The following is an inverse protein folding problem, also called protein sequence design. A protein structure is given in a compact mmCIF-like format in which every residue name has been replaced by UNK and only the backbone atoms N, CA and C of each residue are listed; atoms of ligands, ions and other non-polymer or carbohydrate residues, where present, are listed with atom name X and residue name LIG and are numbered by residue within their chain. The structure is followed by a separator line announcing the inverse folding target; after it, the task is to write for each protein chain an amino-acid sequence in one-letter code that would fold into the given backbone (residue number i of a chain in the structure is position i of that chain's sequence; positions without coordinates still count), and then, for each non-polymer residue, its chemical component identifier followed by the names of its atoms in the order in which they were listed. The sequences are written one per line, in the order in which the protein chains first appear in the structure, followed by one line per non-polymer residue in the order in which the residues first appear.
data_IF_358076170041
#
_entry.id   IF_358076170041
#
_cell.length_a   1.000
_cell.length_b   1.000
_cell.length_c   1.000
_cell.angle_alpha   90.00
_cell.angle_beta   90.00
_cell.angle_gamma   90.00
#
_symmetry.space_group_name_H-M   'P 1'
#
loop_
_entity.id
_entity.type
_entity.pdbx_description
1 polymer ?
#
# COMPACT_ATOMS: atom_id res chain seq x y z
N UNK A 1 8.48 19.00 -56.68
CA UNK A 1 7.91 17.90 -57.28
C UNK A 1 8.80 16.33 -57.30
N UNK A 2 8.25 15.38 -56.42
CA UNK A 2 8.84 13.91 -56.57
C UNK A 2 8.30 13.11 -57.52
N UNK A 3 9.18 12.74 -59.32
CA UNK A 3 8.99 12.20 -59.79
C UNK A 3 8.80 10.64 -59.43
N UNK A 4 7.96 9.79 -59.24
CA UNK A 4 7.79 8.47 -58.69
C UNK A 4 7.90 7.95 -60.13
N UNK A 5 8.88 6.99 -59.88
CA UNK A 5 9.49 6.19 -61.35
C UNK A 5 8.17 4.95 -61.58
N UNK A 6 8.10 4.63 -62.95
CA UNK A 6 7.10 3.58 -63.10
C UNK A 6 6.70 2.39 -62.41
N UNK A 7 8.25 2.08 -61.78
CA UNK A 7 7.91 0.98 -60.97
C UNK A 7 7.47 1.63 -59.34
N UNK A 8 7.69 2.84 -58.92
CA UNK A 8 6.97 3.63 -57.89
C UNK A 8 5.54 2.97 -57.85
N UNK A 9 5.05 3.46 -59.07
CA UNK A 9 3.49 3.58 -59.31
C UNK A 9 3.16 2.08 -59.55
N UNK A 10 4.15 1.01 -60.11
CA UNK A 10 3.67 -0.18 -59.80
C UNK A 10 3.27 -0.94 -58.14
N UNK A 11 4.69 -0.51 -57.47
CA UNK A 11 4.16 -0.93 -55.97
C UNK A 11 3.11 -0.03 -55.34
N UNK A 12 3.28 0.90 -55.64
CA UNK A 12 1.78 1.64 -55.31
C UNK A 12 0.12 1.24 -55.57
N UNK A 13 0.26 1.22 -56.53
CA UNK A 13 -0.56 0.13 -57.22
C UNK A 13 -0.99 -1.40 -56.24
N UNK A 14 0.23 -2.19 -56.68
CA UNK A 14 0.24 -3.34 -55.57
C UNK A 14 -0.09 -3.13 -54.09
N UNK A 15 0.13 -2.24 -53.55
CA UNK A 15 -0.43 -1.53 -51.56
C UNK A 15 -1.72 -1.31 -52.34
N UNK A 16 -2.31 -0.51 -53.20
CA UNK A 16 -3.54 -0.06 -52.80
C UNK A 16 -4.62 -1.59 -53.20
N UNK A 17 -4.38 -2.20 -54.67
CA UNK A 17 -4.46 -3.81 -54.77
C UNK A 17 -4.50 -4.56 -53.61
N UNK A 18 -3.33 -4.64 -52.70
CA UNK A 18 -3.60 -5.07 -51.15
C UNK A 18 -4.41 -4.90 -49.97
N UNK A 19 -4.92 -3.89 -50.05
CA UNK A 19 -5.57 -2.96 -49.38
C UNK A 19 -7.14 -3.35 -49.41
N UNK A 20 -7.04 -3.63 -51.30
CA UNK A 20 -8.82 -3.97 -51.93
C UNK A 20 -8.88 -5.34 -51.54
N UNK A 21 -8.12 -6.28 -51.37
CA UNK A 21 -8.38 -7.79 -51.68
C UNK A 21 -7.96 -8.13 -50.35
N UNK A 22 -7.97 -7.13 -49.18
CA UNK A 22 -8.25 -7.31 -47.53
C UNK A 22 -9.44 -7.87 -47.83
N UNK A 23 -9.91 -9.37 -47.25
CA UNK A 23 -11.62 -9.54 -47.16
C UNK A 23 -12.07 -8.90 -46.24
N UNK A 24 -13.29 -8.64 -46.12
CA UNK A 24 -14.57 -8.00 -44.89
C UNK A 24 -14.42 -9.07 -43.75
N UNK A 25 -13.54 -9.77 -43.38
CA UNK A 25 -13.20 -10.32 -42.61
C UNK A 25 -12.52 -9.56 -41.34
N UNK A 26 -12.19 -8.31 -41.79
CA UNK A 26 -11.41 -7.45 -40.24
C UNK A 26 -12.92 -6.38 -39.60
N UNK A 27 -14.03 -6.63 -39.62
CA UNK A 27 -15.32 -6.42 -39.39
C UNK A 27 -15.04 -7.17 -37.73
N UNK A 28 -14.47 -6.75 -36.74
CA UNK A 28 -14.84 -7.13 -35.36
C UNK A 28 -15.93 -7.59 -35.31
N UNK A 29 -17.10 -8.39 -35.01
CA UNK A 29 -18.45 -8.96 -34.68
C UNK A 29 -18.88 -8.47 -33.35
N UNK A 30 -19.86 -7.58 -33.17
CA UNK A 30 -20.70 -7.13 -31.60
C UNK A 30 -21.69 -8.77 -31.86
N UNK A 31 -21.52 -9.69 -30.76
CA UNK A 31 -22.32 -11.09 -30.49
C UNK A 31 -23.02 -10.52 -29.13
N UNK A 32 -24.54 -10.46 -29.33
CA UNK A 32 -25.44 -10.65 -27.97
C UNK A 32 -25.63 -12.18 -27.56
N UNK A 33 -25.34 -12.01 -26.23
CA UNK A 33 -25.42 -13.49 -25.44
C UNK A 33 -26.58 -12.82 -24.48
N UNK A 34 -27.61 -13.71 -24.59
CA UNK A 34 -28.61 -13.51 -23.84
C UNK A 34 -28.44 -14.61 -22.53
N UNK A 35 -29.51 -14.07 -21.32
CA UNK A 35 -29.05 -14.92 -19.87
C UNK A 35 -30.01 -16.14 -20.53
N UNK A 36 -29.56 -17.47 -20.41
CA UNK A 36 -29.75 -18.91 -20.26
C UNK A 36 -29.11 -19.18 -22.14
N UNK A 37 -28.67 -18.06 -22.37
CA UNK A 37 -27.48 -18.70 -23.86
C UNK A 37 -26.68 -19.36 -22.89
N UNK A 38 -25.45 -20.13 -23.64
CA UNK A 38 -23.73 -20.14 -23.49
C UNK A 38 -22.87 -19.42 -23.85
N UNK A 39 -22.69 -18.58 -22.92
CA UNK A 39 -20.85 -18.09 -23.58
C UNK A 39 -19.65 -18.57 -23.85
N UNK A 40 -20.21 -19.78 -23.39
CA UNK A 40 -19.03 -20.84 -23.82
C UNK A 40 -19.08 -21.23 -25.24
N UNK A 41 -20.51 -21.56 -26.08
CA UNK A 41 -21.08 -21.90 -27.22
C UNK A 41 -20.45 -20.24 -28.17
N UNK A 42 -20.92 -19.32 -27.37
CA UNK A 42 -20.61 -18.14 -28.15
C UNK A 42 -18.93 -17.53 -28.66
N UNK A 43 -18.52 -18.12 -26.97
CA UNK A 43 -16.77 -17.91 -26.92
C UNK A 43 -15.97 -18.77 -28.53
N UNK A 44 -16.48 -20.39 -28.73
CA UNK A 44 -16.27 -21.21 -29.58
C UNK A 44 -16.49 -21.05 -31.42
N UNK A 45 -17.05 -19.71 -31.01
CA UNK A 45 -17.47 -19.32 -32.72
C UNK A 45 -16.69 -17.84 -32.73
N UNK A 46 -16.13 -17.29 -32.00
CA UNK A 46 -15.48 -16.06 -31.69
C UNK A 46 -14.31 -16.17 -32.82
N UNK A 47 -14.21 -15.07 -33.51
CA UNK A 47 -12.92 -14.75 -33.96
C UNK A 47 -12.01 -13.47 -33.11
N UNK A 48 -10.80 -13.17 -33.90
CA UNK A 48 -9.98 -12.63 -33.33
C UNK A 48 -10.32 -11.20 -33.36
N UNK A 49 -10.75 -10.56 -32.29
CA UNK A 49 -10.74 -8.78 -32.14
C UNK A 49 -12.74 -8.78 -31.82
N UNK A 50 -13.58 -9.64 -31.76
CA UNK A 50 -14.78 -10.25 -31.71
C UNK A 50 -15.46 -9.41 -30.20
N UNK A 51 -16.35 -8.86 -29.92
CA UNK A 51 -17.09 -8.24 -28.78
C UNK A 51 -18.45 -9.47 -28.84
N UNK A 52 -18.07 -10.16 -27.57
CA UNK A 52 -19.04 -10.70 -26.55
C UNK A 52 -20.22 -10.12 -25.89
N UNK A 53 -21.31 -9.51 -25.65
CA UNK A 53 -21.85 -8.46 -25.33
C UNK A 53 -22.83 -9.39 -24.90
N UNK A 54 -23.49 -9.83 -23.12
CA UNK A 54 -23.92 -10.30 -22.40
C UNK A 54 -24.89 -9.31 -21.92
N UNK A 55 -25.98 -9.99 -22.34
CA UNK A 55 -27.38 -9.22 -21.65
C UNK A 55 -27.18 -9.48 -19.94
N UNK A 56 -28.14 -8.83 -19.05
CA UNK A 56 -28.35 -8.72 -17.98
C UNK A 56 -28.74 -10.22 -17.75
N UNK A 57 -28.11 -10.50 -16.76
CA UNK A 57 -28.31 -12.14 -16.21
C UNK A 57 -27.35 -12.66 -15.89
N UNK A 58 -28.00 -13.99 -15.06
CA UNK A 58 -26.89 -14.82 -14.79
C UNK A 58 -26.73 -16.19 -15.38
N UNK A 59 -24.98 -16.78 -15.21
CA UNK A 59 -24.87 -17.57 -16.20
C UNK A 59 -23.82 -18.69 -15.81
N UNK A 60 -24.09 -19.54 -15.49
CA UNK A 60 -23.36 -20.84 -14.29
C UNK A 60 -22.40 -21.46 -15.69
N UNK A 61 -21.34 -20.77 -15.61
CA UNK A 61 -20.20 -21.20 -16.43
C UNK A 61 -18.90 -21.11 -16.00
N UNK A 62 -17.62 -22.32 -16.99
CA UNK A 62 -16.39 -21.73 -16.19
C UNK A 62 -15.91 -21.37 -17.67
N UNK A 63 -15.23 -20.42 -18.17
CA UNK A 63 -14.83 -20.11 -19.20
C UNK A 63 -13.43 -19.97 -19.02
N UNK A 64 -13.23 -20.50 -20.73
CA UNK A 64 -11.91 -20.65 -21.47
C UNK A 64 -11.76 -19.44 -22.23
N UNK A 65 -11.11 -18.55 -22.40
CA UNK A 65 -10.86 -17.92 -23.52
C UNK A 65 -9.29 -17.86 -24.53
N UNK A 66 -9.65 -18.19 -25.27
CA UNK A 66 -8.38 -18.70 -26.26
C UNK A 66 -8.46 -17.99 -27.38
N UNK A 67 -9.47 -17.18 -27.34
CA UNK A 67 -8.94 -16.10 -29.14
C UNK A 67 -9.00 -14.84 -28.12
N UNK A 68 -8.53 -13.98 -28.84
CA UNK A 68 -8.39 -12.56 -27.95
C UNK A 68 -9.69 -11.59 -28.61
N UNK A 69 -10.78 -11.32 -27.28
CA UNK A 69 -11.84 -10.93 -27.71
C UNK A 69 -12.19 -9.83 -26.66
N UNK A 70 -12.94 -8.87 -26.69
CA UNK A 70 -13.75 -8.22 -25.80
C UNK A 70 -14.99 -9.14 -25.09
N UNK A 71 -14.81 -9.39 -23.54
CA UNK A 71 -16.41 -9.88 -23.15
C UNK A 71 -16.58 -8.98 -22.42
N UNK A 72 -17.87 -8.45 -22.44
CA UNK A 72 -18.00 -7.02 -21.74
C UNK A 72 -19.93 -7.13 -21.64
N UNK A 73 -20.21 -6.43 -20.75
CA UNK A 73 -21.71 -6.86 -20.38
C UNK A 73 -22.05 -5.35 -19.26
N UNK A 74 -23.83 -5.05 -19.74
CA UNK A 74 -23.95 -3.44 -18.89
C UNK A 74 -24.78 -4.05 -17.74
N UNK A 75 -24.80 -3.46 -16.93
CA UNK A 75 -25.72 -4.00 -15.33
C UNK A 75 -24.72 -4.99 -14.57
N UNK A 76 -23.76 -5.66 -15.01
CA UNK A 76 -23.15 -6.59 -14.26
C UNK A 76 -23.20 -8.04 -14.40
N UNK A 77 -23.61 -8.70 -15.40
CA UNK A 77 -23.79 -9.77 -16.01
C UNK A 77 -22.84 -10.62 -14.73
N UNK A 78 -23.70 -11.55 -14.30
CA UNK A 78 -23.37 -12.50 -13.05
C UNK A 78 -22.75 -13.49 -13.48
N UNK A 79 -21.73 -14.15 -14.03
CA UNK A 79 -20.66 -15.21 -14.50
C UNK A 79 -20.17 -16.49 -12.98
N UNK A 80 -21.51 -17.16 -12.77
CA UNK A 80 -20.87 -17.98 -11.31
C UNK A 80 -19.98 -19.13 -11.44
N UNK A 81 -19.22 -19.42 -10.97
CA UNK A 81 -18.69 -20.66 -10.91
C UNK A 81 -18.42 -21.90 -10.21
N UNK A 82 -20.03 -21.81 -9.29
CA UNK A 82 -20.33 -22.67 -8.45
C UNK A 82 -19.43 -23.26 -7.71
N UNK A 83 -17.96 -22.73 -7.28
CA UNK A 83 -16.70 -22.88 -6.54
C UNK A 83 -16.18 -24.45 -6.44
N UNK A 84 -15.97 -24.72 -8.30
CA UNK A 84 -15.59 -25.44 -8.77
C UNK A 84 -14.51 -24.49 -10.06
N UNK A 85 -13.45 -25.14 -9.69
CA UNK A 85 -12.03 -24.21 -11.13
C UNK A 85 -12.34 -22.96 -11.04
N UNK A 86 -11.55 -22.49 -12.04
CA UNK A 86 -11.54 -20.92 -12.60
C UNK A 86 -12.75 -20.86 -13.09
N UNK A 87 -13.03 -19.43 -12.70
CA UNK A 87 -14.77 -18.87 -13.77
C UNK A 87 -14.01 -18.50 -15.03
N UNK A 88 -12.99 -17.26 -15.36
CA UNK A 88 -12.70 -17.32 -16.31
C UNK A 88 -11.67 -17.25 -16.39
N UNK A 89 -10.98 -17.81 -17.19
CA UNK A 89 -9.25 -18.39 -17.85
C UNK A 89 -9.04 -17.54 -18.91
N UNK A 90 -7.96 -16.74 -19.32
CA UNK A 90 -8.12 -15.84 -20.09
C UNK A 90 -6.16 -16.46 -20.85
N UNK A 91 -6.79 -17.10 -21.99
CA UNK A 91 -5.36 -17.66 -23.14
C UNK A 91 -4.70 -16.76 -23.59
N UNK A 92 -6.00 -16.20 -24.03
CA UNK A 92 -5.72 -15.05 -25.72
C UNK A 92 -5.13 -13.94 -25.23
N UNK A 93 -3.97 -13.48 -25.84
CA UNK A 93 -3.30 -11.85 -25.58
C UNK A 93 -4.02 -10.67 -25.82
N UNK A 94 -4.13 -9.32 -25.61
CA UNK A 94 -5.25 -8.96 -25.80
C UNK A 94 -6.44 -8.69 -25.56
N UNK A 95 -6.51 -9.77 -24.56
CA UNK A 95 -8.42 -9.81 -24.29
C UNK A 95 -9.07 -8.66 -23.45
N UNK A 96 -10.04 -8.35 -23.28
CA UNK A 96 -10.77 -7.19 -22.43
C UNK A 96 -11.83 -7.67 -21.59
N UNK A 97 -11.85 -7.49 -20.47
CA UNK A 97 -12.91 -8.17 -19.49
C UNK A 97 -13.45 -6.69 -18.53
N UNK A 98 -14.42 -6.55 -19.02
CA UNK A 98 -15.36 -5.17 -19.21
C UNK A 98 -16.93 -5.24 -18.23
N UNK A 99 -16.97 -4.74 -17.14
CA UNK A 99 -18.54 -4.58 -16.57
C UNK A 99 -19.15 -5.51 -16.31
N UNK A 100 -18.27 -6.49 -16.08
CA UNK A 100 -18.93 -8.52 -15.44
C UNK A 100 -19.23 -8.38 -13.75
N UNK A 101 -20.30 -9.17 -13.08
CA UNK A 101 -19.87 -9.51 -11.39
C UNK A 101 -19.42 -10.95 -11.83
N UNK A 102 -18.22 -11.20 -11.20
CA UNK A 102 -17.78 -12.69 -11.72
C UNK A 102 -17.52 -13.62 -9.90
N UNK A 103 -17.60 -14.40 -9.39
CA UNK A 103 -17.77 -14.77 -8.20
C UNK A 103 -17.92 -16.63 -8.28
N UNK A 104 -17.40 -16.67 -7.25
CA UNK A 104 -17.87 -18.45 -6.47
C UNK A 104 -16.51 -19.29 -7.68
N UNK A 105 -15.44 -18.83 -7.46
CA UNK A 105 -14.39 -19.66 -7.40
C UNK A 105 -14.10 -20.60 -7.00
N UNK A 106 -13.00 -21.96 -7.36
CA UNK A 106 -12.79 -22.93 -6.66
C UNK A 106 -11.98 -22.31 -5.42
N UNK A 107 -11.96 -23.65 -4.33
CA UNK A 107 -11.72 -23.31 -2.92
C UNK A 107 -10.09 -23.73 -2.80
N UNK A 108 -9.12 -24.25 -3.61
CA UNK A 108 -8.05 -25.25 -3.71
C UNK A 108 -7.13 -24.27 -4.00
N UNK A 109 -6.64 -23.65 -2.62
CA UNK A 109 -5.26 -22.89 -3.24
C UNK A 109 -4.23 -23.43 -3.62
N UNK A 110 -3.66 -24.99 -3.48
CA UNK A 110 -3.00 -25.57 -4.47
C UNK A 110 -3.01 -25.40 -5.88
N UNK A 111 -4.17 -25.38 -6.42
CA UNK A 111 -4.41 -25.23 -7.43
C UNK A 111 -4.51 -24.11 -8.28
N UNK A 112 -3.95 -22.92 -7.67
CA UNK A 112 -3.88 -21.14 -8.22
C UNK A 112 -5.98 -20.97 -8.31
N UNK A 113 -6.60 -21.47 -7.75
CA UNK A 113 -7.87 -20.78 -8.34
C UNK A 113 -8.45 -19.84 -8.20
N UNK A 114 -9.13 -19.12 -9.19
CA UNK A 114 -9.41 -17.39 -9.27
C UNK A 114 -10.78 -17.54 -9.75
N UNK A 115 -11.28 -16.20 -9.63
CA UNK A 115 -12.14 -15.61 -10.18
C UNK A 115 -11.64 -15.73 -11.38
N UNK A 116 -10.73 -15.21 -12.33
CA UNK A 116 -10.19 -14.21 -13.37
C UNK A 116 -8.44 -14.80 -13.11
N UNK A 117 -8.17 -15.81 -13.58
CA UNK A 117 -7.02 -16.37 -14.24
C UNK A 117 -6.64 -15.78 -15.52
N UNK A 118 -5.18 -15.07 -15.56
CA UNK A 118 -4.89 -15.12 -16.85
C UNK A 118 -2.93 -15.23 -16.82
N UNK A 119 -3.02 -15.91 -18.13
CA UNK A 119 -1.75 -16.84 -19.08
C UNK A 119 -1.52 -15.83 -20.38
N UNK A 120 -1.83 -14.53 -19.91
CA UNK A 120 -1.73 -14.47 -21.23
C UNK A 120 -0.89 -12.75 -20.98
N UNK A 121 -0.69 -12.04 -22.42
CA UNK A 121 -0.11 -10.85 -22.29
C UNK A 121 -0.88 -9.52 -22.67
N UNK A 122 -0.82 -8.50 -22.53
CA UNK A 122 -1.79 -7.12 -22.94
C UNK A 122 -3.20 -7.27 -22.52
N UNK A 123 -3.27 -7.89 -21.55
CA UNK A 123 -5.01 -8.32 -21.00
C UNK A 123 -5.63 -7.10 -20.05
N UNK A 124 -6.62 -6.26 -20.37
CA UNK A 124 -7.48 -5.64 -19.40
C UNK A 124 -8.51 -6.04 -18.83
N UNK A 125 -8.84 -5.88 -17.46
CA UNK A 125 -9.32 -6.18 -16.49
C UNK A 125 -10.28 -5.10 -15.76
N UNK A 126 -11.11 -4.57 -16.27
CA UNK A 126 -11.61 -3.25 -15.65
C UNK A 126 -13.65 -3.02 -15.54
N UNK A 127 -13.54 -2.16 -14.84
CA UNK A 127 -14.95 -1.84 -14.06
C UNK A 127 -15.92 -3.43 -13.80
N UNK A 128 -15.09 -3.83 -13.42
CA UNK A 128 -15.74 -5.52 -12.86
C UNK A 128 -15.80 -5.63 -11.47
N UNK A 129 -17.44 -6.28 -10.59
CA UNK A 129 -17.29 -6.99 -9.18
C UNK A 129 -16.72 -7.82 -9.26
N UNK A 130 -16.22 -8.59 -8.68
CA UNK A 130 -15.62 -9.62 -8.02
C UNK A 130 -15.90 -9.74 -6.91
N UNK A 131 -16.02 -11.38 -6.40
CA UNK A 131 -17.06 -11.36 -4.91
C UNK A 131 -16.84 -13.12 -4.89
N UNK A 132 -16.66 -13.34 -3.45
CA UNK A 132 -16.65 -14.66 -3.08
C UNK A 132 -15.50 -15.28 -4.08
N UNK A 133 -14.49 -14.68 -4.30
CA UNK A 133 -13.14 -15.43 -4.53
C UNK A 133 -12.47 -15.57 -3.80
N UNK A 134 -11.70 -17.16 -4.24
CA UNK A 134 -10.35 -17.36 -3.68
C UNK A 134 -9.59 -16.11 -3.97
N UNK A 135 -8.74 -16.68 -5.14
CA UNK A 135 -7.99 -15.40 -5.75
C UNK A 135 -9.15 -14.60 -6.13
N UNK A 136 -8.90 -12.86 -6.56
CA UNK A 136 -10.15 -12.64 -6.99
C UNK A 136 -9.64 -12.49 -9.16
N UNK A 137 -7.69 -11.73 -8.67
CA UNK A 137 -7.34 -11.51 -10.13
C UNK A 137 -6.25 -12.32 -9.87
N UNK A 138 -5.87 -13.39 -10.63
CA UNK A 138 -4.40 -13.87 -10.86
C UNK A 138 -3.81 -13.73 -11.86
N UNK A 139 -2.68 -12.83 -12.10
CA UNK A 139 -2.09 -13.06 -13.47
C UNK A 139 -0.92 -14.37 -13.33
N UNK A 140 -0.59 -15.14 -13.77
CA UNK A 140 0.19 -16.14 -13.91
C UNK A 140 1.41 -15.95 -15.36
N UNK A 141 2.71 -15.30 -15.27
CA UNK A 141 3.51 -15.31 -16.35
C UNK A 141 2.67 -13.97 -17.42
N UNK A 142 1.96 -13.00 -17.18
CA UNK A 142 1.23 -12.38 -18.00
C UNK A 142 1.90 -11.17 -17.83
N UNK A 143 2.53 -10.26 -19.04
CA UNK A 143 2.80 -9.28 -19.28
C UNK A 143 2.30 -7.79 -19.74
N UNK A 144 2.14 -6.54 -19.39
CA UNK A 144 1.37 -5.66 -19.82
C UNK A 144 0.00 -5.11 -19.54
N UNK A 145 -0.16 -6.07 -18.07
CA UNK A 145 -1.71 -6.27 -17.69
C UNK A 145 -2.12 -4.96 -17.39
N UNK A 146 -3.42 -4.63 -17.65
CA UNK A 146 -4.21 -3.71 -16.85
C UNK A 146 -5.36 -3.51 -16.10
N UNK A 147 -5.35 -3.58 -14.83
CA UNK A 147 -6.25 -3.78 -14.12
C UNK A 147 -6.89 -2.68 -13.52
N UNK A 148 -7.86 -1.91 -13.52
CA UNK A 148 -8.22 -0.63 -12.87
C UNK A 148 -9.77 -0.64 -12.65
N UNK A 149 -10.17 0.31 -11.93
CA UNK A 149 -11.99 0.40 -11.51
C UNK A 149 -12.51 -1.02 -11.42
N UNK A 150 -11.76 -1.85 -10.41
CA UNK A 150 -12.46 -2.80 -10.70
C UNK A 150 -12.77 -2.80 -8.58
N UNK A 151 -13.59 -3.22 -8.16
CA UNK A 151 -14.17 -3.81 -6.69
C UNK A 151 -14.34 -5.15 -6.35
N UNK A 152 -13.23 -5.85 -4.99
CA UNK A 152 -12.51 -7.14 -5.20
C UNK A 152 -12.76 -7.38 -4.07
N UNK A 153 -13.47 -8.46 -3.41
CA UNK A 153 -13.84 -8.90 -2.03
C UNK A 153 -13.95 -10.42 -1.77
N UNK A 154 -13.19 -10.48 -0.85
CA UNK A 154 -12.70 -11.65 -0.29
C UNK A 154 -14.09 -12.94 0.47
N UNK A 155 -13.73 -13.75 0.85
CA UNK A 155 -14.35 -14.83 1.53
C UNK A 155 -14.75 -14.58 3.12
N UNK A 156 -15.67 -14.09 3.68
CA UNK A 156 -15.46 -13.95 4.67
C UNK A 156 -16.21 -14.87 6.10
N UNK A 157 -16.25 -15.80 5.10
CA UNK A 157 -16.49 -17.66 5.63
C UNK A 157 -15.21 -18.37 5.94
N UNK A 158 -14.28 -18.00 5.06
CA UNK A 158 -13.05 -18.56 5.81
C UNK A 158 -12.10 -17.79 6.33
N UNK A 159 -11.01 -18.24 7.40
CA UNK A 159 -10.48 -18.04 8.08
C UNK A 159 -9.38 -17.06 7.44
N UNK A 160 -8.78 -16.38 7.58
CA UNK A 160 -7.63 -15.35 7.19
C UNK A 160 -6.78 -16.44 6.05
N UNK A 161 -5.88 -17.04 6.49
CA UNK A 161 -5.21 -17.68 6.07
C UNK A 161 -5.71 -19.05 4.90
N UNK A 162 -6.49 -19.57 5.02
CA UNK A 162 -7.21 -20.37 3.96
C UNK A 162 -7.91 -19.36 2.90
N UNK A 163 -8.21 -17.97 2.58
CA UNK A 163 -7.95 -16.86 1.76
C UNK A 163 -7.22 -16.65 0.79
N UNK A 164 -7.42 -16.61 -0.40
CA UNK A 164 -6.13 -15.96 -1.34
C UNK A 164 -6.45 -14.06 -1.50
N UNK A 165 -5.61 -13.67 -2.28
CA UNK A 165 -5.14 -12.78 -2.74
C UNK A 165 -6.18 -12.10 -3.59
N UNK A 166 -6.50 -10.58 -3.48
CA UNK A 166 -7.22 -9.94 -4.05
C UNK A 166 -6.99 -9.97 -5.35
N UNK A 167 -5.45 -9.76 -5.69
CA UNK A 167 -5.08 -9.58 -7.07
C UNK A 167 -3.13 -9.89 -6.84
N UNK A 168 -3.29 -10.93 -7.49
CA UNK A 168 -1.84 -11.70 -7.66
C UNK A 168 -1.15 -11.91 -8.80
N UNK A 169 -0.04 -11.19 -8.64
CA UNK A 169 1.18 -10.91 -10.15
C UNK A 169 1.87 -12.34 -9.34
N UNK A 170 2.55 -13.47 -10.55
CA UNK A 170 3.47 -14.44 -10.56
C UNK A 170 4.33 -14.18 -11.93
N UNK A 171 5.34 -13.75 -11.92
CA UNK A 171 6.67 -13.51 -12.93
C UNK A 171 5.68 -12.81 -13.78
N UNK A 172 5.23 -11.62 -13.99
CA UNK A 172 4.79 -10.24 -14.42
C UNK A 172 5.76 -9.25 -14.39
N UNK A 173 5.10 -8.45 -15.98
CA UNK A 173 6.50 -7.15 -16.02
C UNK A 173 5.59 -6.16 -16.62
N UNK A 174 5.93 -5.00 -16.67
CA UNK A 174 5.27 -4.03 -17.18
C UNK A 174 3.75 -3.72 -17.13
N UNK A 175 2.98 -4.07 -15.59
CA UNK A 175 1.83 -4.43 -15.81
C UNK A 175 1.10 -2.79 -14.89
N UNK A 176 -0.11 -2.01 -14.89
CA UNK A 176 -0.90 -1.24 -14.28
C UNK A 176 -2.04 -1.73 -14.00
N UNK A 177 -1.95 -1.18 -12.22
CA UNK A 177 -2.85 -1.46 -11.15
C UNK A 177 -3.40 -0.51 -10.79
N UNK A 178 -4.91 0.46 -11.49
CA UNK A 178 -5.12 1.19 -11.06
C UNK A 178 -6.96 1.73 -10.55
N UNK A 179 -6.82 2.71 -9.21
CA UNK A 179 -8.40 2.70 -8.92
C UNK A 179 -9.15 1.44 -8.78
N UNK A 180 -8.69 0.32 -8.28
CA UNK A 180 -9.33 -0.86 -7.99
C UNK A 180 -10.08 -0.13 -6.20
N UNK A 181 -10.37 -0.90 -5.65
CA UNK A 181 -11.20 -1.10 -4.45
C UNK A 181 -10.81 -2.78 -3.99
N UNK A 182 -10.01 -3.31 -2.98
CA UNK A 182 -10.16 -4.64 -2.33
C UNK A 182 -9.85 -4.67 -1.21
N UNK A 183 -10.83 -5.54 -0.51
CA UNK A 183 -11.39 -5.91 0.74
C UNK A 183 -11.40 -7.30 0.98
N UNK A 184 -11.21 -7.59 2.56
CA UNK A 184 -11.27 -8.79 2.31
C UNK A 184 -11.11 -10.25 2.86
N UNK A 185 -9.83 -9.56 1.78
CA UNK A 185 -9.07 -10.78 0.49
C UNK A 185 -7.81 -11.05 1.73
N UNK A 186 -6.95 -12.28 1.43
CA UNK A 186 -5.96 -12.46 2.78
C UNK A 186 -5.14 -11.33 2.64
N UNK A 187 -4.74 -11.12 1.38
CA UNK A 187 -3.49 -9.73 0.64
C UNK A 187 -4.41 -9.24 -0.15
N UNK A 188 -3.89 -7.65 0.13
CA UNK A 188 -4.95 -6.75 -0.98
C UNK A 188 -3.88 -7.44 -2.17
N UNK A 189 -2.80 -6.95 -2.88
CA UNK A 189 -2.32 -7.09 -3.82
C UNK A 189 -0.58 -7.40 -3.46
N UNK A 190 -0.65 -8.63 -4.15
CA UNK A 190 0.54 -9.67 -3.79
C UNK A 190 1.60 -9.51 -5.05
N UNK A 191 2.12 -9.28 -5.09
CA UNK A 191 3.99 -9.98 -5.82
C UNK A 191 4.62 -10.97 -5.75
N UNK A 192 4.72 -11.45 -6.70
CA UNK A 192 6.36 -12.75 -6.57
C UNK A 192 6.85 -12.49 -7.58
N UNK A 193 7.79 -12.54 -7.81
CA UNK A 193 9.04 -12.24 -9.25
C UNK A 193 8.04 -11.36 -10.18
N UNK A 194 7.70 -9.93 -9.89
CA UNK A 194 7.30 -9.06 -10.54
C UNK A 194 7.79 -7.82 -10.68
N UNK A 195 7.70 -7.30 -12.11
CA UNK A 195 8.98 -5.83 -11.93
C UNK A 195 8.19 -5.17 -12.73
N UNK A 196 9.11 -3.51 -12.42
CA UNK A 196 8.28 -2.30 -13.73
C UNK A 196 6.70 -2.44 -13.51
N UNK A 197 5.89 -2.76 -12.48
CA UNK A 197 4.29 -2.51 -11.84
C UNK A 197 4.34 -1.25 -11.48
N UNK A 198 3.43 -0.12 -11.94
CA UNK A 198 2.68 0.76 -11.31
C UNK A 198 1.55 0.47 -10.90
N UNK A 199 1.41 0.81 -9.41
CA UNK A 199 0.27 0.91 -8.65
C UNK A 199 -0.30 2.15 -8.56
N UNK A 200 -1.51 2.74 -8.93
CA UNK A 200 -1.91 3.80 -8.55
C UNK A 200 -3.20 4.02 -8.14
N UNK A 201 -3.47 4.78 -6.60
CA UNK A 201 -4.58 5.57 -7.08
C UNK A 201 -5.97 4.44 -6.07
N UNK A 202 -4.99 2.99 -6.08
CA UNK A 202 -5.86 2.02 -5.10
C UNK A 202 -6.51 2.38 -4.06
N UNK A 203 -7.46 1.69 -3.19
CA UNK A 203 -7.77 1.48 -1.89
C UNK A 203 -7.76 -0.09 -1.47
N UNK A 204 -7.08 -0.14 -0.83
CA UNK A 204 -6.95 -1.25 -0.18
C UNK A 204 -6.88 -1.43 1.33
N UNK A 205 -7.98 -2.00 2.28
CA UNK A 205 -8.87 -1.92 3.21
C UNK A 205 -8.42 -3.67 4.13
N UNK A 206 -8.83 -3.85 5.30
CA UNK A 206 -9.52 -5.28 5.76
C UNK A 206 -8.89 -6.10 5.70
N UNK A 207 -7.53 -6.03 4.70
CA UNK A 207 -6.86 -7.27 4.28
C UNK A 207 -5.92 -7.55 5.88
N UNK A 208 -4.86 -8.76 5.50
CA UNK A 208 -3.38 -8.90 6.09
C UNK A 208 -2.41 -7.83 5.96
N UNK A 209 -2.12 -7.81 4.37
CA UNK A 209 -1.08 -6.59 3.67
C UNK A 209 -1.83 -5.93 2.81
N UNK A 210 -1.89 -5.05 2.81
CA UNK A 210 -2.28 -4.06 1.96
C UNK A 210 -1.52 -4.18 0.60
N UNK A 211 -0.68 -4.00 0.02
CA UNK A 211 0.99 -4.32 -0.78
C UNK A 211 1.28 -4.98 0.26
N UNK A 212 1.76 -6.67 -0.69
CA UNK A 212 2.88 -7.45 -0.55
C UNK A 212 3.88 -7.89 -1.50
N UNK A 213 5.11 -7.84 -1.51
CA UNK A 213 6.22 -8.08 -2.51
C UNK A 213 7.00 -8.98 -1.73
N UNK A 214 7.46 -9.87 -3.00
CA UNK A 214 8.27 -10.74 -2.71
C UNK A 214 9.25 -10.74 -3.90
N UNK A 215 10.07 -10.19 -3.97
CA UNK A 215 11.40 -10.52 -4.97
C UNK A 215 10.99 -10.07 -6.33
N UNK A 216 10.86 -8.31 -5.78
CA UNK A 216 9.96 -7.66 -6.99
C UNK A 216 10.26 -6.14 -7.38
N UNK A 217 11.52 -5.82 -8.02
CA UNK A 217 12.14 -4.77 -8.61
C UNK A 217 11.34 -3.94 -9.17
N UNK A 218 12.12 -2.37 -9.39
CA UNK A 218 11.55 -1.60 -10.09
C UNK A 218 10.12 -1.35 -10.00
N UNK A 219 9.38 -1.78 -8.91
CA UNK A 219 8.03 -0.99 -9.18
C UNK A 219 8.09 0.62 -8.86
N UNK A 220 6.60 1.22 -8.99
CA UNK A 220 6.44 1.97 -8.59
C UNK A 220 5.18 2.29 -8.03
N UNK A 221 5.06 2.72 -6.43
CA UNK A 221 3.36 2.68 -6.23
C UNK A 221 3.16 4.10 -5.49
N UNK A 222 1.58 4.84 -6.14
CA UNK A 222 1.40 6.10 -5.49
C UNK A 222 0.28 6.51 -5.44
N UNK A 223 -0.46 7.47 -4.57
CA UNK A 223 -1.31 7.76 -4.44
C UNK A 223 -2.31 6.72 -3.47
N UNK A 224 -1.68 5.74 -3.34
CA UNK A 224 -3.19 5.05 -2.92
C UNK A 224 -3.47 4.91 -1.77
N UNK A 225 -4.20 4.60 -1.06
CA UNK A 225 -4.52 4.31 0.62
C UNK A 225 -4.56 3.08 1.03
N UNK A 226 -3.91 2.60 2.02
CA UNK A 226 -3.57 1.46 2.66
C UNK A 226 -4.06 1.85 4.59
N UNK A 227 -5.44 1.04 4.30
CA UNK A 227 -5.72 1.53 5.82
C UNK A 227 -6.89 0.51 6.18
N UNK A 228 -6.76 0.61 7.54
CA UNK A 228 -7.96 -0.42 8.10
C UNK A 228 -6.97 -2.01 8.21
N UNK A 229 -6.04 -1.98 7.60
CA UNK A 229 -4.82 -3.39 7.55
C UNK A 229 -4.22 -3.94 8.35
N UNK A 230 -3.56 -5.27 8.88
CA UNK A 230 -2.62 -5.16 9.98
C UNK A 230 -1.13 -4.90 9.35
N UNK A 231 -0.84 -5.21 7.83
CA UNK A 231 -0.14 -4.16 7.66
C UNK A 231 -0.51 -3.07 6.52
N UNK A 232 -0.43 -1.87 6.32
CA UNK A 232 -0.25 -0.85 5.16
C UNK A 232 0.37 -1.36 3.40
N UNK A 233 1.69 -1.65 4.08
CA UNK A 233 2.67 -2.38 2.43
C UNK A 233 3.22 -3.13 3.37
N UNK A 234 3.76 -4.70 3.04
CA UNK A 234 4.80 -5.62 3.25
C UNK A 234 5.51 -5.31 2.24
N UNK A 235 7.10 -4.94 2.28
CA UNK A 235 8.17 -4.79 1.38
C UNK A 235 9.11 -5.97 1.52
N UNK A 236 9.27 -6.99 0.90
CA UNK A 236 10.08 -7.67 0.98
C UNK A 236 11.20 -8.11 0.30
N UNK A 237 12.43 -8.41 0.22
CA UNK A 237 13.21 -9.03 -0.81
C UNK A 237 13.11 -8.26 -2.02
N UNK A 238 13.30 -7.38 -1.96
CA UNK A 238 13.07 -6.04 -3.70
C UNK A 238 14.05 -4.96 -3.42
N UNK A 239 14.25 -4.81 -4.66
CA UNK A 239 15.17 -3.31 -4.36
C UNK A 239 14.50 -2.46 -5.60
N UNK A 240 15.09 -1.31 -5.48
CA UNK A 240 14.56 -0.03 -6.48
C UNK A 240 13.28 0.17 -6.60
N UNK A 241 12.45 0.02 -5.41
CA UNK A 241 11.08 0.83 -5.31
C UNK A 241 10.66 2.14 -4.90
N UNK A 242 10.25 3.10 -5.90
CA UNK A 242 9.57 3.90 -5.36
C UNK A 242 8.11 4.10 -5.53
N UNK A 243 8.01 5.19 -3.98
CA UNK A 243 6.68 4.74 -3.54
C UNK A 243 6.76 6.61 -2.86
N UNK A 244 5.11 7.57 -3.44
CA UNK A 244 5.44 8.61 -3.71
C UNK A 244 3.57 8.99 -3.56
N UNK A 245 3.57 9.98 -2.12
CA UNK A 245 1.89 10.35 -1.70
C UNK A 245 1.18 9.08 -1.27
N UNK A 246 1.54 8.14 -1.12
CA UNK A 246 0.50 7.21 -0.42
C UNK A 246 -0.38 7.52 0.98
N UNK A 247 -0.88 6.91 1.62
CA UNK A 247 -1.57 6.95 3.07
C UNK A 247 -1.28 5.18 3.35
N UNK A 248 -0.79 5.14 4.85
CA UNK A 248 -0.71 3.75 5.78
C UNK A 248 -1.15 4.37 6.79
N UNK A 249 -2.34 4.09 6.91
CA UNK A 249 -3.53 4.54 8.19
C UNK A 249 -3.71 3.31 9.42
N UNK A 250 -4.19 3.32 10.54
CA UNK A 250 -5.08 2.49 11.28
C UNK A 250 -4.34 1.50 11.14
N UNK A 251 -3.28 1.26 10.62
CA UNK A 251 -2.67 -0.28 10.65
C UNK A 251 -2.21 -0.52 12.63
N UNK A 252 -3.81 -1.25 12.72
CA UNK A 252 -3.29 -2.14 13.79
C UNK A 252 -3.77 -3.32 14.22
N UNK A 253 -3.23 -4.31 15.79
CA UNK A 253 -3.07 -5.12 15.83
C UNK A 253 -1.71 -6.12 16.42
N UNK A 254 -1.78 -6.90 16.47
CA UNK A 254 -0.82 -8.07 16.79
C UNK A 254 0.33 -8.16 15.07
N UNK A 255 1.81 -7.75 15.21
CA UNK A 255 2.45 -7.66 14.57
C UNK A 255 2.51 -7.01 13.39
N UNK A 256 1.24 -5.31 13.38
CA UNK A 256 0.72 -4.33 12.67
C UNK A 256 1.92 -3.31 12.77
N UNK A 257 1.95 -2.77 11.05
CA UNK A 257 2.88 -1.87 10.56
C UNK A 257 1.76 -0.95 9.59
N UNK A 258 2.52 0.42 9.52
CA UNK A 258 2.28 0.96 8.65
C UNK A 258 3.00 0.91 6.99
N UNK A 259 4.16 0.63 7.53
CA UNK A 259 5.38 0.43 6.18
C UNK A 259 6.00 -0.99 6.92
N UNK A 260 6.40 -2.39 6.30
CA UNK A 260 7.11 -3.16 6.95
C UNK A 260 8.10 -3.04 5.89
N UNK A 261 9.88 -3.03 5.62
CA UNK A 261 10.57 -3.63 5.18
C UNK A 261 11.21 -4.29 5.72
N UNK A 262 11.97 -5.45 4.92
CA UNK A 262 12.28 -6.90 4.90
C UNK A 262 13.38 -7.18 3.79
N UNK A 263 14.32 -7.08 3.81
CA UNK A 263 16.01 -7.24 2.92
C UNK A 263 15.43 -5.96 1.58
N UNK A 264 15.15 -4.95 2.34
CA UNK A 264 14.19 -4.02 1.35
C UNK A 264 15.97 -3.13 0.86
N UNK A 265 16.08 -2.14 -0.35
CA UNK A 265 17.21 -1.80 -0.69
C UNK A 265 17.00 -0.51 -1.71
N UNK A 266 17.56 0.49 -2.08
CA UNK A 266 17.99 1.25 -2.50
C UNK A 266 16.13 1.70 -2.89
N UNK A 267 15.33 1.92 -2.00
CA UNK A 267 13.83 2.38 -2.31
C UNK A 267 14.08 3.78 -2.05
N UNK A 268 13.12 4.67 -2.53
CA UNK A 268 12.95 5.77 -1.94
C UNK A 268 11.51 6.47 -2.05
N UNK A 269 10.90 6.65 -0.58
CA UNK A 269 9.16 7.12 -0.17
C UNK A 269 9.63 8.37 0.21
N UNK A 270 8.33 9.00 -0.60
CA UNK A 270 8.40 10.37 -0.50
C UNK A 270 7.00 11.04 -0.48
N UNK A 271 7.12 12.05 0.11
CA UNK A 271 5.45 12.54 0.36
C UNK A 271 4.43 12.01 1.05
N UNK A 272 4.58 10.57 1.58
CA UNK A 272 3.87 9.72 2.58
C UNK A 272 3.07 10.29 3.38
N UNK A 273 1.89 9.51 3.50
CA UNK A 273 1.23 9.50 5.03
C UNK A 273 1.41 8.51 6.13
N UNK A 274 2.01 8.49 6.84
CA UNK A 274 2.11 7.79 8.19
C UNK A 274 1.56 7.61 9.22
N UNK A 275 0.32 7.09 9.25
CA UNK A 275 -0.93 7.90 10.56
C UNK A 275 -1.55 6.90 11.51
N UNK A 276 -1.50 6.84 12.83
CA UNK A 276 -1.99 6.36 13.93
C UNK A 276 -1.50 4.44 13.15
N UNK A 277 -0.34 4.39 13.55
CA UNK A 277 -0.08 2.99 13.18
C UNK A 277 0.55 2.32 14.45
N UNK A 278 0.39 0.96 14.81
CA UNK A 278 0.98 0.57 16.09
C UNK A 278 2.67 0.63 15.48
N UNK A 279 3.30 0.47 14.79
CA UNK A 279 4.55 0.88 14.41
C UNK A 279 4.39 1.47 13.29
N UNK A 280 4.86 2.52 12.98
CA UNK A 280 4.70 3.74 11.41
C UNK A 280 5.91 3.06 10.50
N UNK A 281 6.82 2.76 10.61
CA UNK A 281 7.92 2.66 9.29
C UNK A 281 8.57 1.41 10.31
N UNK A 282 8.63 0.14 10.18
CA UNK A 282 9.75 -0.77 10.26
C UNK A 282 10.61 -1.23 9.63
N UNK A 283 12.13 -1.13 9.65
CA UNK A 283 13.19 -1.77 8.70
C UNK A 283 13.71 -2.78 9.53
N UNK A 284 13.99 -4.16 8.65
CA UNK A 284 14.92 -5.03 8.87
C UNK A 284 15.70 -5.66 7.83
N UNK A 285 16.72 -5.32 8.19
CA UNK A 285 17.95 -5.83 7.23
C UNK A 285 17.84 -5.53 6.09
N UNK A 286 17.28 -3.89 5.81
CA UNK A 286 17.05 -3.27 4.86
C UNK A 286 17.88 -1.56 4.65
N UNK A 287 18.82 -1.56 3.57
CA UNK A 287 19.35 -0.61 3.52
C UNK A 287 19.73 0.49 2.59
N UNK A 288 20.04 1.58 2.41
CA UNK A 288 20.21 2.03 1.23
C UNK A 288 19.01 3.12 0.81
N UNK A 289 17.94 3.07 2.00
CA UNK A 289 16.94 3.47 1.44
C UNK A 289 16.26 5.13 2.22
N UNK A 290 15.99 5.78 1.14
CA UNK A 290 16.08 7.31 1.23
C UNK A 290 14.38 7.87 1.99
N UNK A 291 14.11 8.00 2.59
CA UNK A 291 12.36 8.91 3.01
C UNK A 291 12.76 10.19 3.46
N UNK A 292 11.68 11.16 2.37
CA UNK A 292 12.35 12.43 2.10
C UNK A 292 10.17 12.92 2.41
N UNK A 293 10.41 14.35 3.26
CA UNK A 293 9.25 14.70 3.01
C UNK A 293 7.65 14.27 3.62
N UNK A 294 7.98 13.06 4.46
CA UNK A 294 6.97 12.08 4.88
C UNK A 294 6.63 12.92 5.95
N UNK A 295 5.10 12.63 5.94
CA UNK A 295 4.36 12.80 7.46
C UNK A 295 4.29 11.66 8.30
N UNK A 296 4.99 11.12 9.58
CA UNK A 296 4.75 10.35 10.61
C UNK A 296 4.07 10.57 11.91
N UNK A 297 3.10 10.24 11.59
CA UNK A 297 2.06 11.12 13.08
C UNK A 297 1.23 10.14 13.60
N UNK A 298 0.90 10.62 15.18
CA UNK A 298 0.35 9.62 15.64
C UNK A 298 0.56 8.09 15.74
N UNK A 299 1.88 7.52 15.64
CA UNK A 299 2.25 6.25 15.96
C UNK A 299 2.37 5.75 17.44
N UNK A 300 2.19 4.65 17.36
CA UNK A 300 2.77 4.32 18.64
C UNK A 300 4.25 4.15 18.76
N UNK A 301 4.74 3.78 17.44
CA UNK A 301 6.84 3.77 17.35
C UNK A 301 6.58 4.34 15.77
N UNK A 302 6.69 5.65 15.69
CA UNK A 302 7.32 6.14 14.65
C UNK A 302 8.56 5.42 13.64
N UNK A 303 9.39 4.97 13.47
CA UNK A 303 10.46 4.16 13.37
C UNK A 303 10.96 3.01 14.33
N UNK A 304 10.95 1.73 13.55
CA UNK A 304 11.44 0.90 14.46
C UNK A 304 13.21 0.46 13.15
N UNK A 305 14.34 0.40 13.63
CA UNK A 305 14.95 -0.45 12.74
C UNK A 305 15.88 -1.04 13.60
N UNK A 306 15.86 -2.53 13.06
CA UNK A 306 16.78 -3.90 13.86
C UNK A 306 18.06 -3.80 12.54
N UNK A 307 18.77 -5.10 12.98
CA UNK A 307 20.09 -5.39 12.72
C UNK A 307 20.01 -5.32 11.21
N UNK A 308 20.96 -4.68 10.19
CA UNK A 308 21.46 -4.94 9.17
C UNK A 308 20.88 -3.79 7.73
N UNK A 309 20.15 -2.46 8.96
CA UNK A 309 19.25 -1.21 8.41
C UNK A 309 20.01 0.19 8.13
N UNK A 310 21.43 -0.35 7.43
CA UNK A 310 22.54 0.80 7.74
C UNK A 310 21.86 1.71 6.38
N UNK A 311 22.99 3.04 6.21
CA UNK A 311 22.91 4.02 5.14
C UNK A 311 21.51 4.29 4.88
N UNK A 312 20.38 4.42 5.80
CA UNK A 312 18.98 5.05 5.45
C UNK A 312 19.06 6.37 5.87
N UNK A 313 18.63 7.67 5.01
CA UNK A 313 18.43 8.62 4.89
C UNK A 313 16.82 9.31 5.11
N UNK A 314 16.86 9.78 5.98
CA UNK A 314 15.73 10.54 6.92
C UNK A 314 15.79 12.17 6.59
N UNK A 315 15.20 12.79 6.11
CA UNK A 315 15.36 14.14 5.89
C UNK A 315 13.96 15.08 5.34
N UNK A 316 13.71 16.21 6.01
CA UNK A 316 12.50 16.77 5.56
C UNK A 316 10.79 16.40 5.74
N UNK A 317 11.25 15.07 7.00
CA UNK A 317 9.86 14.42 7.36
C UNK A 317 9.63 15.04 8.58
N UNK A 318 7.89 15.17 8.72
CA UNK A 318 7.82 15.45 10.17
C UNK A 318 7.25 14.26 11.08
N UNK A 319 8.14 14.32 12.18
CA UNK A 319 7.33 13.37 13.49
C UNK A 319 6.85 13.93 13.98
N UNK A 320 5.40 13.77 14.07
CA UNK A 320 4.53 14.38 14.84
C UNK A 320 3.63 13.89 16.13
N UNK A 321 3.81 13.92 17.25
CA UNK A 321 2.70 13.29 18.61
C UNK A 321 2.91 12.06 18.53
N UNK A 322 4.25 11.04 18.33
CA UNK A 322 4.47 9.76 17.71
C UNK A 322 4.81 9.74 19.46
N UNK A 323 4.47 8.30 19.78
CA UNK A 323 3.83 8.10 21.33
C UNK A 323 6.13 7.76 21.56
N UNK A 324 6.58 6.67 20.53
CA UNK A 324 7.66 6.71 20.59
C UNK A 324 8.61 7.22 19.01
N UNK A 325 9.70 7.69 19.22
CA UNK A 325 10.55 8.37 17.68
C UNK A 325 10.83 7.44 17.14
N UNK A 326 11.77 6.54 17.87
CA UNK A 326 12.97 5.80 17.66
C UNK A 326 13.17 4.75 18.56
N UNK A 327 13.08 3.44 18.11
CA UNK A 327 13.26 1.74 18.63
C UNK A 327 14.32 1.48 17.60
N UNK A 328 15.97 1.61 18.22
CA UNK A 328 16.76 0.85 17.41
C UNK A 328 17.07 -0.57 18.41
N UNK A 329 17.40 -1.32 17.94
CA UNK A 329 17.99 -3.01 18.17
C UNK A 329 18.77 -3.14 17.92
N UNK A 330 19.85 -2.16 17.81
CA UNK A 330 21.60 -1.87 17.46
C UNK A 330 22.79 -1.14 17.81
N UNK A 331 23.74 -1.28 17.63
CA UNK A 331 24.47 -0.33 18.68
C UNK A 331 25.77 0.39 17.88
N UNK A 332 25.81 0.08 16.43
CA UNK A 332 25.92 1.20 15.35
C UNK A 332 25.21 1.36 14.35
N UNK A 333 25.27 2.23 13.79
CA UNK A 333 24.32 2.66 12.52
C UNK A 333 24.97 3.84 11.64
N UNK A 334 24.75 4.16 10.47
CA UNK A 334 25.21 5.12 9.50
C UNK A 334 23.54 5.61 9.21
N UNK A 335 22.66 6.02 10.05
CA UNK A 335 21.65 6.31 10.06
C UNK A 335 21.87 7.90 9.63
N UNK A 336 21.45 8.75 8.34
CA UNK A 336 21.43 10.38 8.29
C UNK A 336 20.12 10.76 8.48
N UNK A 337 20.26 11.61 9.09
CA UNK A 337 18.57 12.32 10.26
C UNK A 337 18.69 13.84 9.30
N UNK A 338 19.68 14.07 8.51
CA UNK A 338 19.95 15.80 7.87
C UNK A 338 20.53 15.17 6.66
N UNK A 339 20.18 16.38 5.60
CA UNK A 339 20.82 16.71 4.08
C UNK A 339 21.20 17.75 4.29
N UNK A 340 22.07 18.35 2.71
CA UNK A 340 21.81 19.31 2.73
C UNK A 340 20.77 20.60 2.61
N UNK A 341 19.60 20.51 2.73
CA UNK A 341 18.61 20.91 2.95
C UNK A 341 17.95 21.21 4.63
N UNK A 342 18.49 20.49 5.20
CA UNK A 342 18.11 20.56 6.73
C UNK A 342 17.80 19.32 6.97
N UNK A 343 17.32 18.98 8.68
CA UNK A 343 17.11 18.28 8.87
C UNK A 343 15.44 17.69 9.20
N UNK A 344 14.83 16.68 9.98
CA UNK A 344 13.50 16.81 10.14
C UNK A 344 12.90 17.57 11.06
N UNK A 345 11.37 17.31 11.18
CA UNK A 345 10.92 18.48 12.43
C UNK A 345 10.18 17.12 13.16
N UNK A 346 10.21 17.72 14.74
CA UNK A 346 9.86 16.67 15.50
C UNK A 346 9.09 17.21 16.54
N UNK A 347 8.34 16.72 16.71
CA UNK A 347 6.78 17.48 17.57
C UNK A 347 7.76 17.87 19.23
N UNK A 348 8.90 16.56 19.70
CA UNK A 348 9.46 16.74 21.16
C UNK A 348 10.80 17.99 20.88
N UNK A 349 11.04 18.07 20.01
CA UNK A 349 11.94 19.34 20.08
C UNK A 349 11.68 20.19 20.98
N UNK A 350 12.70 20.31 21.62
CA UNK A 350 12.43 21.57 23.38
C UNK A 350 13.85 22.67 22.58
N UNK A 351 14.39 22.79 21.59
CA UNK A 351 15.31 23.75 21.40
C UNK A 351 15.32 25.04 20.94
N UNK A 352 16.19 26.23 20.16
CA UNK A 352 16.20 27.23 20.03
C UNK A 352 16.60 27.83 18.80
N UNK A 353 16.22 28.87 18.20
CA UNK A 353 16.83 29.12 17.29
C UNK A 353 17.19 30.82 17.35
N UNK A 354 18.28 30.67 17.28
CA UNK A 354 18.35 32.11 18.11
C UNK A 354 19.01 33.40 16.74
N UNK A 355 19.74 32.39 15.28
CA UNK A 355 19.51 33.64 14.39
C UNK A 355 18.10 33.56 13.63
N UNK A 356 17.39 32.62 13.54
CA UNK A 356 15.86 33.06 13.03
C UNK A 356 15.57 32.50 11.56
N UNK A 357 16.62 31.54 11.42
CA UNK A 357 16.42 30.79 10.48
C UNK A 357 15.50 29.58 9.95
N UNK A 358 15.21 29.54 11.03
CA UNK A 358 14.05 28.38 11.12
C UNK A 358 14.72 27.10 11.51
N UNK A 359 15.58 26.90 11.49
CA UNK A 359 16.77 25.67 12.51
C UNK A 359 16.76 25.49 13.11
N UNK A 360 16.73 24.76 14.32
CA UNK A 360 17.79 24.43 15.62
C UNK A 360 18.91 24.34 15.85
N UNK A 361 19.38 25.62 16.69
CA UNK A 361 20.82 25.31 17.27
C UNK A 361 21.65 24.77 17.80
N UNK A 362 20.29 23.55 18.56
CA UNK A 362 20.67 22.26 19.21
C UNK A 362 20.57 21.04 18.58
N UNK A 363 20.95 20.17 18.34
CA UNK A 363 20.99 19.15 17.90
C UNK A 363 19.64 18.40 18.43
N UNK A 364 18.81 17.54 17.88
CA UNK A 364 17.97 16.79 18.12
C UNK A 364 18.22 15.33 18.76
N UNK A 365 18.61 15.39 20.00
CA UNK A 365 18.93 13.68 20.90
C UNK A 365 16.95 12.76 19.85
N UNK A 366 17.27 11.81 19.21
CA UNK A 366 16.21 11.07 19.06
C UNK A 366 16.25 10.15 19.94
N UNK A 367 17.60 9.59 20.29
CA UNK A 367 17.55 8.31 21.55
C UNK A 367 17.32 8.88 22.81
N UNK A 368 16.43 7.99 23.80
CA UNK A 368 16.45 8.86 25.06
C UNK A 368 16.54 7.61 25.88
N UNK A 369 16.19 7.76 27.12
CA UNK A 369 16.75 6.52 28.47
C UNK A 369 15.40 5.46 27.71
N UNK A 370 14.14 5.96 28.06
CA UNK A 370 13.05 5.14 27.97
C UNK A 370 12.87 4.45 26.52
N UNK A 371 13.48 4.93 25.33
CA UNK A 371 13.39 3.96 24.18
C UNK A 371 14.38 2.75 24.03
N UNK A 372 15.41 2.72 25.07
CA UNK A 372 16.34 2.06 25.20
C UNK A 372 15.48 1.10 26.27
N UNK A 373 15.17 1.28 27.33
CA UNK A 373 14.57 0.82 28.05
C UNK A 373 13.01 -0.37 27.45
N UNK A 374 12.55 0.26 26.35
CA UNK A 374 11.48 0.31 25.46
C UNK A 374 11.65 -1.27 24.37
N UNK A 375 12.81 -1.01 24.06
CA UNK A 375 13.50 -1.92 23.19
C UNK A 375 14.00 -3.30 23.72
N UNK A 376 13.96 -3.34 25.40
CA UNK A 376 14.20 -4.74 26.34
C UNK A 376 12.75 -5.24 26.97
N UNK A 377 11.88 -4.03 27.53
CA UNK A 377 10.67 -4.42 27.82
C UNK A 377 9.68 -3.26 27.22
N UNK A 378 8.57 -3.61 26.64
CA UNK A 378 7.85 -3.29 25.62
C UNK A 378 6.80 -2.22 26.62
N UNK A 379 6.94 -3.18 27.69
CA UNK A 379 5.32 -2.68 29.56
C UNK A 379 6.08 -1.06 30.00
N UNK A 380 7.42 -0.95 29.18
CA UNK A 380 7.42 0.41 29.93
C UNK A 380 6.97 1.64 29.61
N UNK A 381 5.98 1.51 28.34
CA UNK A 381 5.38 2.47 27.58
C UNK A 381 4.10 2.70 28.95
N UNK A 382 3.74 2.05 29.07
CA UNK A 382 2.49 2.46 30.28
C UNK A 382 3.35 3.04 31.13
N UNK A 383 4.50 3.41 31.40
CA UNK A 383 5.25 4.84 32.00
C UNK A 383 5.49 6.12 31.54
N UNK A 384 5.65 6.44 30.15
CA UNK A 384 6.33 7.34 29.12
C UNK A 384 5.41 8.66 29.61
N UNK A 385 4.30 8.84 30.12
CA UNK A 385 4.16 10.54 30.53
C UNK A 385 3.81 10.13 32.13
N UNK A 386 4.43 9.03 32.85
CA UNK A 386 4.52 9.83 34.05
C UNK A 386 5.71 10.52 34.38
N UNK A 387 5.92 11.28 35.69
CA UNK A 387 6.15 12.12 36.58
C UNK A 387 8.11 11.43 37.14
N UNK A 388 7.87 10.21 36.40
CA UNK A 388 9.18 9.36 37.40
C UNK A 388 9.72 9.27 35.82
N UNK A 389 9.03 9.46 35.01
CA UNK A 389 9.52 9.22 33.65
C UNK A 389 10.50 10.68 33.35
N UNK A 390 10.03 11.67 33.54
CA UNK A 390 10.32 12.91 33.39
C UNK A 390 11.82 12.85 34.60
N UNK A 391 11.93 12.40 35.68
CA UNK A 391 12.71 12.76 36.21
C UNK A 391 13.71 11.90 35.74
N UNK A 392 13.42 10.68 35.13
CA UNK A 392 14.89 9.85 34.83
C UNK A 392 15.46 10.38 33.54
N UNK A 393 14.46 10.95 32.58
CA UNK A 393 15.01 12.06 31.54
C UNK A 393 15.97 12.91 31.61
N UNK A 394 15.49 13.88 32.81
CA UNK A 394 16.12 14.94 33.31
C UNK A 394 17.31 14.25 33.89
N UNK A 395 17.43 13.43 34.82
CA UNK A 395 18.65 13.10 35.75
C UNK A 395 19.60 12.95 34.44
N UNK A 396 19.38 11.64 33.16
CA UNK A 396 20.20 11.53 32.33
C UNK A 396 20.65 12.07 31.67
N UNK A 397 19.62 13.47 31.34
CA UNK A 397 20.34 14.76 30.61
C UNK A 397 21.28 15.73 31.53
N UNK A 398 20.82 15.28 32.93
CA UNK A 398 22.12 15.86 33.68
C UNK A 398 23.38 14.87 34.02
N UNK A 399 23.42 13.76 34.05
CA UNK A 399 24.44 12.81 34.17
C UNK A 399 24.05 12.00 32.88
N UNK A 400 25.21 11.99 32.07
CA UNK A 400 24.81 10.98 30.65
C UNK A 400 25.54 10.06 31.27
N UNK A 401 25.06 8.81 32.00
CA UNK A 401 25.89 7.69 32.50
C UNK A 401 26.19 6.22 31.64
N UNK A 402 24.40 6.84 30.49
CA UNK A 402 24.65 5.34 29.75
C UNK A 402 24.85 4.88 28.91
N UNK A 403 25.40 5.80 28.35
CA UNK A 403 26.20 6.04 26.95
C UNK A 403 25.04 5.48 25.87
N UNK A 404 23.88 5.89 26.07
CA UNK A 404 22.39 5.83 24.94
C UNK A 404 22.96 6.48 23.85
N UNK A 405 22.28 5.55 22.75
CA UNK A 405 22.76 5.67 21.28
C UNK A 405 23.00 7.27 20.58
N UNK A 406 23.66 7.40 19.84
CA UNK A 406 24.63 8.44 19.31
C UNK A 406 23.73 9.59 18.68
N UNK A 407 22.63 8.70 17.86
CA UNK A 407 21.28 8.84 16.73
C UNK A 407 20.93 10.57 17.42
N UNK A 408 21.42 11.42 16.29
CA UNK A 408 21.15 12.55 16.29
C UNK A 408 20.87 13.25 14.95
N UNK A 409 19.46 14.40 15.28
CA UNK A 409 19.41 15.59 13.73
C UNK A 409 19.74 16.37 13.84
N UNK A 410 20.88 16.66 13.41
CA UNK A 410 21.89 17.84 13.35
C UNK A 410 21.56 19.18 13.27
N UNK A 411 20.42 19.26 12.44
CA UNK A 411 19.60 20.25 12.22
C UNK A 411 18.04 20.12 12.11
N UNK A 412 17.84 20.44 13.28
CA UNK A 412 15.87 19.91 13.70
C UNK A 412 15.42 20.93 13.14
N UNK A 413 14.19 20.85 12.62
CA UNK A 413 13.16 22.09 12.15
C UNK A 413 12.74 22.78 13.66
N UNK A 414 12.26 23.91 13.12
CA UNK A 414 11.65 24.35 14.30
C UNK A 414 9.97 24.32 14.34
N UNK A 415 9.85 24.38 13.04
CA UNK A 415 8.29 23.79 12.42
C UNK A 415 8.02 23.07 11.63
N UNK A 416 6.73 22.39 11.47
CA UNK A 416 6.37 21.24 10.42
C UNK A 416 6.10 21.95 9.46
N UNK A 417 7.27 20.80 8.32
CA UNK A 417 7.46 21.83 7.07
C UNK A 417 5.60 21.43 6.67
N UNK A 418 5.56 22.53 5.36
CA UNK A 418 4.21 22.37 4.94
C UNK A 418 4.63 21.12 3.57
N UNK A 419 4.34 20.42 3.98
CA UNK A 419 4.50 19.02 2.93
C UNK A 419 3.10 19.12 1.74
N UNK A 420 2.73 19.81 1.38
CA UNK A 420 1.52 19.97 0.69
C UNK A 420 1.45 18.90 -0.53
N UNK A 421 2.72 17.90 -0.94
CA UNK A 421 2.02 17.02 -1.74
C UNK A 421 1.41 15.45 -0.82
N UNK A 422 1.80 15.76 0.60
CA UNK A 422 0.84 14.78 1.35
C UNK A 422 -0.62 14.72 1.61
N UNK A 423 -1.10 13.45 1.02
CA UNK A 423 -2.49 13.22 1.21
C UNK A 423 -3.34 13.18 2.10
N UNK A 424 -3.48 14.02 3.12
CA UNK A 424 -4.27 14.47 4.35
C UNK A 424 -5.82 14.39 3.88
N UNK A 425 -5.70 14.79 2.65
CA UNK A 425 -7.27 15.00 2.49
C UNK A 425 -8.37 13.19 2.37
N UNK A 426 -7.50 12.57 2.39
CA UNK A 426 -7.82 11.09 1.62
C UNK A 426 -8.39 10.44 3.63
N UNK A 427 -7.89 10.80 4.41
CA UNK A 427 -8.78 10.48 5.78
C UNK A 427 -9.34 11.56 6.55
N UNK A 428 -9.11 12.42 6.15
CA UNK A 428 -10.10 13.91 6.71
C UNK A 428 -11.59 13.70 6.80
N UNK A 429 -12.29 12.74 5.45
CA UNK A 429 -13.47 12.80 5.56
C UNK A 429 -14.17 12.10 6.53
N UNK A 430 -13.65 11.44 7.43
CA UNK A 430 -14.14 10.37 8.41
C UNK A 430 -14.46 11.59 9.64
N UNK A 431 -13.86 12.70 10.02
CA UNK A 431 -14.16 13.24 10.99
C UNK A 431 -15.45 14.01 11.10
N UNK A 432 -15.95 14.27 10.10
CA UNK A 432 -17.57 14.60 10.32
C UNK A 432 -18.58 13.63 11.03
N UNK A 433 -18.40 12.90 11.49
CA UNK A 433 -19.02 11.90 12.61
C UNK A 433 -18.59 11.64 14.23
N UNK A 434 -17.28 12.49 14.02
CA UNK A 434 -16.82 12.53 15.66
C UNK A 434 -17.62 13.29 16.90
N UNK A 435 -18.50 12.68 17.46
CA UNK A 435 -19.08 13.46 18.63
C UNK A 435 -17.73 14.11 19.25
N UNK A 436 -18.37 15.88 19.78
CA UNK A 436 -17.61 16.33 20.18
C UNK A 436 -17.27 16.25 21.24
N UNK A 437 -17.82 15.29 22.14
CA UNK A 437 -17.74 15.02 23.60
C UNK A 437 -16.68 13.85 23.87
N UNK A 438 -16.38 13.06 22.15
CA UNK A 438 -15.21 11.97 22.52
C UNK A 438 -13.69 12.84 22.22
N UNK A 439 -13.95 14.02 21.29
CA UNK A 439 -12.85 14.75 21.21
C UNK A 439 -12.10 15.14 22.80
N UNK A 440 -13.86 15.48 23.40
CA UNK A 440 -13.23 16.15 24.75
C UNK A 440 -12.56 15.00 25.65
N UNK A 441 -13.15 13.81 25.50
CA UNK A 441 -12.58 12.83 26.65
C UNK A 441 -10.93 12.58 26.43
N UNK A 442 -10.15 12.62 25.16
CA UNK A 442 -8.79 12.49 24.83
C UNK A 442 -8.23 13.38 25.58
N UNK A 443 -8.46 14.47 25.72
CA UNK A 443 -8.00 16.03 26.19
C UNK A 443 -8.22 15.56 28.34
N UNK A 444 -9.54 14.87 28.19
CA UNK A 444 -9.51 14.67 29.69
C UNK A 444 -8.72 13.18 30.74
N UNK A 445 -8.52 12.55 29.18
CA UNK A 445 -7.28 11.43 29.86
C UNK A 445 -5.94 11.73 30.14
N UNK A 446 -5.47 12.40 29.65
CA UNK A 446 -4.11 13.52 30.23
C UNK A 446 -4.22 13.89 31.14
N UNK A 447 -5.28 14.96 31.69
CA UNK A 447 -5.01 15.16 33.11
C UNK A 447 -5.78 14.54 34.25
N UNK A 448 -5.94 13.19 34.40
CA UNK A 448 -6.45 13.04 35.56
C UNK A 448 -4.97 12.38 36.47
N UNK A 449 -4.40 12.22 35.44
CA UNK A 449 -2.88 11.36 36.90
C UNK A 449 -2.51 12.71 37.57
N UNK A 450 -2.61 13.81 36.99
CA UNK A 450 -1.97 15.16 37.26
C UNK A 450 -2.96 15.30 39.37
N UNK A 451 -4.34 15.50 38.76
CA UNK A 451 -4.89 15.67 39.81
C UNK A 451 -4.90 15.10 41.11
N UNK A 452 -4.74 13.15 40.79
CA UNK A 452 -4.67 12.39 41.28
C UNK A 452 -3.34 12.63 42.49
N UNK A 453 -2.55 12.91 41.82
CA UNK A 453 -1.01 13.02 42.38
C UNK A 453 -1.18 14.62 43.39
N UNK A 454 -1.82 15.37 43.33
CA UNK A 454 -2.22 16.74 43.98
C UNK A 454 -3.42 16.61 45.00
N UNK A 455 -4.00 15.49 44.71
CA UNK A 455 -4.80 15.05 45.99
C UNK A 455 -4.44 14.39 46.88
N UNK A 456 -3.45 13.63 46.64
CA UNK A 456 -2.55 12.73 47.73
C UNK A 456 -1.18 13.64 48.78
N UNK A 457 -1.13 14.93 47.90
CA UNK A 457 -0.31 15.29 48.73
C UNK A 457 -0.92 16.78 49.28
N UNK A 458 -1.98 17.19 49.48
CA UNK A 458 -2.68 17.47 50.50
C UNK A 458 -2.94 17.30 51.55
N UNK A 459 -3.01 15.90 51.78
CA UNK A 459 -3.33 14.87 53.25
C UNK A 459 -2.42 14.66 54.05
N UNK A 460 -0.83 15.40 53.68
CA UNK A 460 0.04 15.00 55.14
C UNK A 460 0.60 16.49 55.61
N UNK A 461 -0.75 17.24 55.63
CA UNK A 461 0.61 19.02 56.21
C UNK A 461 -1.43 18.77 57.82
N UNK A 462 -1.19 17.72 58.99
CA UNK A 462 -1.84 18.42 60.03
C UNK A 462 -2.81 17.22 60.84
N UNK A 463 -2.11 16.59 61.66
CA UNK A 463 -1.86 16.98 62.85
C UNK A 463 -1.00 16.03 63.68
N UNK A 464 -0.26 17.06 64.58
CA UNK A 464 0.64 16.55 65.78
C UNK A 464 -0.39 15.96 66.65
N UNK A 465 0.30 14.74 68.04
CA UNK A 465 0.10 14.75 68.85
C UNK A 465 1.52 13.78 69.48
#
# INVERSE_FOLDING_TARGET
MVRISRRGWLALALIALLFLIVPDRLKSAVRIVRAGDSIASALSQASPGDTLRLDEGEYFENLVIEVPIVLTGKGHPWIRGGYEGIVIHIKAPGTVIDGLRVSEAGTRLIDDMACILVEADSVTIQNNRIDESLHGIYVKAGSWITIHDNRIEGRLDLIEEDRGNGIHLWNSRHSRIERNEILNTRDGIYFSFADSTIIRQNHVHHVRYGLHYMYSNHNIFEDNLFDENVAGAALMYSQNIGFYRNVFARCRGFRAYGILYQSMDDTRAEGNLILDNSRGIFLNNSGGNILLHNDVVDNDVAVQMNAGSDANIFAGNNFINNLSELLLDISHTEIVWTDSSGGNYWSGYDGYDLDGDGIGDKPYTIQNVFQVLESNCPEVRFYLFSPAAEILEAAERALPILELGKSRDAAPRMRPLANHDVPWFRVRQDRSEMNPLVAGAFFIGSATPLFLLLGLSRNHSGKRK
#
